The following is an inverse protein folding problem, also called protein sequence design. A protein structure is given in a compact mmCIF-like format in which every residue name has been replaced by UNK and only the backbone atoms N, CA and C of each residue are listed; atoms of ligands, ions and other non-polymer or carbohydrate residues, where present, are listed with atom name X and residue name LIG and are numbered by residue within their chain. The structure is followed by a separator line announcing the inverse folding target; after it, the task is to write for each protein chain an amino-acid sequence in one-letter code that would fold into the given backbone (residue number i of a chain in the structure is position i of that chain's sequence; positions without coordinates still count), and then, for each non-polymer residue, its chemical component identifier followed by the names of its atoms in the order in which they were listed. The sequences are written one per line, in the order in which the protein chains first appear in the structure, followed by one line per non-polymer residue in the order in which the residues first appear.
data_IF_018024917587
#
_entry.id   IF_018024917587
#
_cell.length_a   1.000
_cell.length_b   1.000
_cell.length_c   1.000
_cell.angle_alpha   90.00
_cell.angle_beta   90.00
_cell.angle_gamma   90.00
#
_symmetry.space_group_name_H-M   'P 1'
#
loop_
_entity.id
_entity.type
_entity.pdbx_description
1 polymer ?
#
# COMPACT_ATOMS: atom_id res chain seq x y z
N UNK A 1 8.27 31.94 -7.58
CA UNK A 1 8.22 30.97 -8.28
C UNK A 1 7.74 30.10 -6.62
N UNK A 2 6.51 29.24 -7.14
CA UNK A 2 5.90 27.93 -6.02
C UNK A 2 7.04 26.71 -6.50
N UNK A 3 7.91 26.34 -5.61
CA UNK A 3 8.46 25.20 -5.64
C UNK A 3 7.42 23.92 -6.15
N UNK A 4 7.30 22.93 -6.74
CA UNK A 4 6.48 21.83 -7.09
C UNK A 4 7.51 20.87 -6.25
N UNK A 5 7.29 19.74 -5.80
CA UNK A 5 8.19 19.02 -5.07
C UNK A 5 7.71 17.56 -5.47
N UNK A 6 7.16 17.72 -6.29
CA UNK A 6 6.40 16.03 -7.08
C UNK A 6 7.15 15.79 -8.52
N UNK A 7 8.46 15.28 -8.42
CA UNK A 7 9.23 14.11 -9.37
C UNK A 7 8.72 13.14 -9.74
N UNK A 8 8.29 12.59 -10.92
CA UNK A 8 8.44 11.61 -11.94
C UNK A 8 9.16 10.25 -11.24
N UNK A 9 8.97 9.04 -10.53
CA UNK A 9 9.52 8.40 -10.24
C UNK A 9 10.43 8.83 -8.89
N UNK A 10 10.04 10.09 -8.08
CA UNK A 10 10.60 9.93 -6.60
C UNK A 10 9.44 9.65 -5.83
N UNK A 11 9.90 9.52 -4.61
CA UNK A 11 8.82 9.65 -3.21
C UNK A 11 9.26 11.10 -2.78
N UNK A 12 8.07 11.94 -3.02
CA UNK A 12 7.09 13.34 -2.21
C UNK A 12 7.20 12.83 -0.42
N UNK A 13 8.16 13.10 0.01
CA UNK A 13 8.19 13.08 1.86
C UNK A 13 6.61 13.63 2.16
N UNK A 14 5.90 13.34 3.14
CA UNK A 14 5.08 13.36 3.86
C UNK A 14 4.89 15.12 4.24
N UNK A 15 6.36 15.34 4.74
CA UNK A 15 6.69 16.96 4.91
C UNK A 15 6.48 17.70 3.60
N UNK A 16 6.34 17.60 1.99
CA UNK A 16 5.96 17.96 0.43
C UNK A 16 4.86 18.33 0.22
N UNK A 17 3.83 17.17 1.00
CA UNK A 17 2.62 17.66 0.79
C UNK A 17 1.93 18.48 1.90
N UNK A 18 2.40 19.48 1.63
CA UNK A 18 1.99 21.30 2.79
C UNK A 18 0.67 21.42 1.71
N UNK A 19 -0.06 22.00 2.76
CA UNK A 19 -1.56 22.31 2.03
C UNK A 19 -2.59 21.26 1.60
N UNK A 20 -2.27 19.82 1.90
CA UNK A 20 -3.06 18.56 1.30
C UNK A 20 -3.39 17.68 2.72
N UNK A 21 -3.80 18.73 3.85
CA UNK A 21 -4.22 18.03 5.19
C UNK A 21 -5.25 17.22 5.10
N UNK A 22 -6.70 17.86 4.18
CA UNK A 22 -7.70 17.89 4.28
C UNK A 22 -7.74 16.04 3.01
N UNK A 23 -6.98 15.98 2.12
CA UNK A 23 -6.75 14.67 1.11
C UNK A 23 -5.94 13.96 1.96
N UNK A 24 -5.13 14.14 2.77
CA UNK A 24 -4.68 13.15 3.57
C UNK A 24 -5.40 12.67 4.58
N UNK A 25 -5.99 13.48 5.57
CA UNK A 25 -6.83 13.17 6.94
C UNK A 25 -7.99 11.99 6.15
N UNK A 26 -8.90 12.68 4.66
CA UNK A 26 -10.04 11.86 3.77
C UNK A 26 -9.60 10.64 3.80
N UNK A 27 -8.36 10.32 3.30
CA UNK A 27 -7.47 9.05 2.48
C UNK A 27 -7.37 7.73 3.79
N UNK A 28 -6.42 8.45 5.36
CA UNK A 28 -6.35 7.71 6.55
C UNK A 28 -7.65 7.60 6.92
N UNK A 29 -9.29 8.38 7.03
CA UNK A 29 -10.43 8.14 7.34
C UNK A 29 -10.43 7.11 6.90
N UNK A 30 -10.69 6.87 5.50
CA UNK A 30 -11.54 5.75 4.37
C UNK A 30 -10.95 4.59 5.14
N UNK A 31 -9.10 4.43 4.88
CA UNK A 31 -8.84 3.37 5.14
C UNK A 31 -8.81 2.83 6.72
N UNK A 32 -9.03 3.76 7.73
CA UNK A 32 -9.39 3.22 8.69
C UNK A 32 -11.11 2.75 8.81
N UNK A 33 -11.93 3.29 8.17
CA UNK A 33 -12.93 3.14 8.22
C UNK A 33 -13.21 1.55 7.47
N UNK A 34 -12.34 1.25 6.33
CA UNK A 34 -12.44 -0.14 5.11
C UNK A 34 -11.72 -0.87 6.41
N UNK A 35 -11.01 -0.57 7.19
CA UNK A 35 -10.42 -1.84 8.34
C UNK A 35 -11.34 -2.12 9.18
N UNK A 36 -11.84 -1.46 9.70
CA UNK A 36 -13.24 -1.18 10.48
C UNK A 36 -14.76 -2.19 9.72
N UNK A 37 -14.49 -3.03 8.85
CA UNK A 37 -15.50 -3.66 7.79
C UNK A 37 -16.70 -3.23 7.19
N UNK A 38 -15.99 -1.47 6.88
CA UNK A 38 -17.07 -0.26 6.67
C UNK A 38 -16.59 -0.30 5.05
N UNK A 39 -16.19 -0.37 3.89
CA UNK A 39 -16.03 -0.51 3.06
C UNK A 39 -16.14 1.19 1.99
N UNK A 40 -14.75 1.95 1.90
CA UNK A 40 -15.25 3.40 1.46
C UNK A 40 -14.37 3.56 0.25
N UNK A 41 -15.34 4.13 -0.93
CA UNK A 41 -14.44 4.67 -2.33
C UNK A 41 -13.91 6.17 -2.02
N UNK A 42 -13.06 6.29 -2.81
CA UNK A 42 -12.31 7.35 -2.83
C UNK A 42 -11.98 7.82 -4.52
N UNK A 43 -12.71 9.04 -4.93
CA UNK A 43 -12.14 9.81 -5.87
C UNK A 43 -11.22 10.98 -5.70
N UNK A 44 -10.11 10.64 -6.52
CA UNK A 44 -9.13 11.64 -6.16
C UNK A 44 -9.17 12.66 -7.82
N UNK A 45 -9.73 13.66 -8.04
CA UNK A 45 -9.69 14.61 -9.41
C UNK A 45 -9.05 15.66 -9.24
N UNK A 46 -8.60 16.21 -10.21
CA UNK A 46 -7.72 17.24 -10.25
C UNK A 46 -7.00 17.53 -11.58
N UNK A 47 -6.38 18.96 -11.81
CA UNK A 47 -5.18 18.97 -12.69
C UNK A 47 -4.03 18.53 -12.98
N UNK A 48 -3.10 18.19 -14.10
CA UNK A 48 -2.58 17.84 -14.50
C UNK A 48 -1.03 17.82 -14.01
N UNK A 49 -0.15 17.15 -13.05
CA UNK A 49 0.56 17.46 -12.29
C UNK A 49 1.12 18.18 -10.80
N UNK A 50 -0.37 18.45 -10.80
CA UNK A 50 -0.53 18.66 -9.01
C UNK A 50 -0.48 17.72 -8.39
N UNK A 51 0.41 16.57 -8.31
CA UNK A 51 0.56 15.55 -7.15
C UNK A 51 -0.46 14.52 -7.03
N UNK A 52 -1.47 14.21 -7.63
CA UNK A 52 -2.60 13.02 -7.46
C UNK A 52 -1.88 11.52 -7.13
N UNK A 53 -0.63 11.27 -8.09
CA UNK A 53 0.21 9.99 -8.46
C UNK A 53 1.08 9.61 -6.90
N UNK A 54 1.47 11.07 -6.70
CA UNK A 54 2.31 10.91 -5.19
C UNK A 54 1.42 10.65 -3.96
N UNK A 55 -0.06 11.52 -3.90
CA UNK A 55 -0.87 11.22 -3.28
C UNK A 55 -1.71 9.44 -3.12
N UNK A 56 -1.88 9.02 -3.85
CA UNK A 56 -2.34 7.95 -4.05
C UNK A 56 -0.94 6.81 -3.82
N UNK A 57 0.54 7.19 -4.20
CA UNK A 57 1.67 6.21 -4.06
C UNK A 57 1.43 6.77 -1.47
N UNK A 58 1.24 8.14 -1.46
CA UNK A 58 1.39 7.57 0.18
C UNK A 58 0.47 7.19 0.86
N UNK A 59 -0.78 6.97 0.13
CA UNK A 59 -1.85 6.22 0.23
C UNK A 59 -1.42 4.85 0.50
N UNK A 60 -1.06 4.22 -0.44
CA UNK A 60 -0.32 2.99 -0.64
C UNK A 60 0.38 2.32 0.19
N UNK A 61 1.16 3.35 0.26
CA UNK A 61 2.46 3.10 1.75
C UNK A 61 1.86 2.75 3.36
N UNK A 62 0.91 3.94 3.59
CA UNK A 62 -0.13 3.97 4.51
C UNK A 62 -0.65 2.64 4.71
N UNK A 63 -1.43 2.20 3.67
CA UNK A 63 -2.51 1.13 3.77
C UNK A 63 -1.54 -0.35 3.89
N UNK A 64 -0.63 -0.39 3.18
CA UNK A 64 0.59 -1.86 3.93
C UNK A 64 0.96 -1.64 4.82
N UNK A 65 0.84 -0.85 6.00
CA UNK A 65 1.72 -0.47 7.00
C UNK A 65 3.51 -0.07 7.13
N UNK A 66 3.53 0.59 5.62
CA UNK A 66 5.23 1.15 5.31
C UNK A 66 5.26 2.42 6.05
N UNK A 67 4.18 3.00 6.24
CA UNK A 67 4.27 4.52 7.31
C UNK A 67 3.11 4.14 8.11
N UNK A 68 3.55 4.34 9.59
CA UNK A 68 2.53 4.00 10.68
C UNK A 68 2.32 5.77 10.66
N UNK A 69 0.90 5.75 11.27
CA UNK A 69 -0.19 6.96 11.24
C UNK A 69 -0.87 6.96 12.71
N UNK A 70 -0.97 8.13 13.68
CA UNK A 70 -1.44 8.10 14.49
C UNK A 70 -2.17 7.14 15.15
N UNK A 71 -3.54 7.01 13.59
CA UNK A 71 -5.25 6.99 14.03
C UNK A 71 -4.84 4.93 13.85
N UNK A 72 -3.60 4.47 13.37
CA UNK A 72 -3.99 3.35 13.27
C UNK A 72 -2.80 2.87 12.49
N UNK A 73 -2.21 1.46 13.08
CA UNK A 73 -1.43 0.56 11.97
C UNK A 73 -2.56 -0.27 10.93
N UNK A 74 -1.67 -0.36 9.90
CA UNK A 74 -2.51 -1.15 8.57
C UNK A 74 -1.47 -2.14 8.06
N UNK A 75 -2.43 -3.23 7.18
CA UNK A 75 -1.75 -4.18 6.81
C UNK A 75 -3.06 -5.48 5.70
N UNK A 76 -2.92 -3.79 5.10
CA UNK A 76 -3.90 -4.05 3.57
C UNK A 76 -3.21 -4.59 2.30
N UNK A 77 -3.57 -5.80 1.78
CA UNK A 77 -3.07 -6.04 0.37
C UNK A 77 -3.33 -5.06 -0.11
N UNK A 78 -2.77 -4.20 -1.18
CA UNK A 78 -2.83 -2.89 -2.07
C UNK A 78 -2.40 -3.29 -3.32
N UNK A 79 -3.22 -3.12 -4.15
CA UNK A 79 -2.96 -3.24 -5.97
C UNK A 79 -3.19 -1.81 -6.36
N UNK A 80 -2.17 -1.45 -6.88
CA UNK A 80 -2.40 -0.23 -8.26
C UNK A 80 -2.52 -0.95 -9.49
N UNK A 81 -3.10 0.07 -10.38
CA UNK A 81 -3.43 -0.76 -11.98
C UNK A 81 -3.54 0.57 -12.72
N UNK A 82 -2.98 0.75 -13.36
CA UNK A 82 -2.45 1.47 -14.61
C UNK A 82 -3.56 0.98 -15.95
N UNK A 83 -4.53 2.06 -16.10
CA UNK A 83 -5.64 1.44 -16.90
C UNK A 83 -5.54 2.52 -18.38
N UNK A 84 -4.73 3.45 -18.11
CA UNK A 84 -3.82 3.68 -19.54
C UNK A 84 -4.18 2.84 -21.08
N UNK A 85 -4.72 3.15 -22.06
CA UNK A 85 -5.18 2.14 -23.24
C UNK A 85 -5.81 1.08 -22.28
N UNK A 86 -6.64 1.03 -21.77
CA UNK A 86 -8.03 -0.30 -21.36
C UNK A 86 -9.27 0.61 -22.28
N UNK A 87 -9.62 -0.08 -22.97
CA UNK A 87 -10.70 0.81 -23.50
C UNK A 87 -12.45 0.11 -22.94
N UNK A 88 -12.26 -1.29 -22.83
CA UNK A 88 -13.53 -1.84 -22.41
C UNK A 88 -13.66 -2.30 -20.82
N UNK A 89 -15.14 -2.79 -20.36
CA UNK A 89 -14.92 -2.83 -19.00
C UNK A 89 -14.60 -4.30 -18.97
N UNK A 90 -14.46 -4.98 -19.84
CA UNK A 90 -13.36 -6.69 -19.84
C UNK A 90 -12.53 -6.59 -19.42
N UNK A 91 -11.68 -5.46 -20.21
CA UNK A 91 -10.13 -5.03 -20.17
C UNK A 91 -9.92 -4.39 -18.80
N UNK A 92 -10.96 -3.71 -18.20
CA UNK A 92 -10.33 -3.06 -17.08
C UNK A 92 -10.22 -4.56 -15.87
N UNK A 93 -11.51 -5.24 -15.81
CA UNK A 93 -11.52 -6.35 -15.16
C UNK A 93 -10.60 -7.88 -15.43
N UNK A 94 -9.67 -8.08 -16.28
CA UNK A 94 -8.37 -8.21 -16.51
C UNK A 94 -7.89 -7.81 -16.20
N UNK A 95 -7.50 -6.88 -16.34
CA UNK A 95 -6.14 -6.08 -15.90
C UNK A 95 -5.97 -6.13 -14.80
N UNK A 96 -6.96 -5.48 -13.93
CA UNK A 96 -7.21 -5.75 -11.96
C UNK A 96 -6.89 -7.06 -11.48
N UNK A 97 -7.52 -8.00 -12.29
CA UNK A 97 -7.85 -9.56 -11.60
C UNK A 97 -6.00 -10.02 -12.04
N UNK A 98 -5.27 -9.34 -12.86
CA UNK A 98 -4.26 -9.82 -13.26
C UNK A 98 -3.00 -9.67 -12.06
N UNK A 99 -3.08 -8.10 -11.78
CA UNK A 99 -2.52 -7.48 -10.81
C UNK A 99 -2.43 -8.27 -9.07
N UNK A 100 -3.97 -7.94 -8.66
CA UNK A 100 -4.49 -9.00 -7.85
C UNK A 100 -3.77 -10.31 -8.06
N UNK A 101 -3.80 -11.33 -8.83
CA UNK A 101 -2.65 -12.37 -8.76
C UNK A 101 -1.15 -12.46 -8.59
N UNK A 102 -0.86 -11.38 -9.45
CA UNK A 102 0.77 -11.01 -9.37
C UNK A 102 1.00 -10.56 -7.77
N UNK A 103 0.27 -9.98 -7.08
CA UNK A 103 0.79 -9.60 -5.38
C UNK A 103 0.19 -10.97 -4.83
N UNK A 104 -0.66 -11.39 -5.07
CA UNK A 104 -1.05 -13.00 -4.40
C UNK A 104 -0.16 -13.68 -4.39
N UNK A 105 0.29 -14.09 -5.40
CA UNK A 105 1.77 -14.99 -5.65
C UNK A 105 2.39 -14.50 -5.11
N UNK A 106 3.16 -13.13 -4.84
CA UNK A 106 4.32 -12.91 -3.91
C UNK A 106 4.34 -13.07 -2.55
N UNK A 107 3.15 -12.20 -1.81
CA UNK A 107 2.56 -12.85 -0.37
C UNK A 107 2.57 -14.07 -0.34
N UNK A 108 2.18 -15.41 -1.16
CA UNK A 108 2.25 -16.62 -0.74
C UNK A 108 3.72 -17.34 -0.65
N UNK A 109 4.57 -16.65 -1.74
CA UNK A 109 5.78 -17.03 -1.63
C UNK A 109 6.67 -16.73 -0.55
N UNK A 110 6.58 -15.25 0.01
CA UNK A 110 6.66 -14.73 1.33
C UNK A 110 6.38 -15.72 2.41
N UNK A 111 4.93 -16.44 2.64
CA UNK A 111 4.79 -16.65 3.43
C UNK A 111 5.08 -17.93 3.74
N UNK A 112 5.39 -18.71 2.32
CA UNK A 112 6.61 -20.05 1.98
C UNK A 112 7.63 -19.81 2.87
N UNK A 113 7.75 -18.70 2.56
CA UNK A 113 9.30 -18.69 2.79
C UNK A 113 9.61 -18.82 4.65
N UNK A 114 8.44 -18.19 5.15
CA UNK A 114 9.00 -17.68 6.69
C UNK A 114 8.55 -18.99 7.00
N UNK A 115 7.59 -19.83 6.51
CA UNK A 115 7.16 -20.92 7.28
C UNK A 115 8.84 -22.29 7.52
N UNK A 116 9.55 -22.22 6.41
CA UNK A 116 10.81 -22.68 5.94
C UNK A 116 11.43 -21.98 7.02
N UNK A 117 11.38 -21.04 7.76
CA UNK A 117 12.91 -20.56 8.19
C UNK A 117 12.31 -20.77 10.03
N UNK A 118 11.08 -20.75 9.93
CA UNK A 118 10.63 -20.87 11.56
C UNK A 118 11.03 -22.13 12.01
N UNK A 119 10.64 -23.24 11.13
CA UNK A 119 10.71 -24.78 11.87
C UNK A 119 12.49 -24.91 11.76
N UNK A 120 13.52 -24.15 11.30
CA UNK A 120 14.88 -24.26 11.88
C UNK A 120 15.17 -23.33 13.24
N UNK A 121 14.50 -22.83 13.74
CA UNK A 121 14.88 -21.95 15.13
C UNK A 121 14.55 -23.35 16.41
N UNK A 122 14.04 -24.06 16.08
CA UNK A 122 13.19 -24.72 17.55
C UNK A 122 14.73 -26.03 18.45
N UNK A 123 15.32 -25.87 17.42
CA UNK A 123 16.25 -27.19 17.17
C UNK A 123 17.57 -27.30 17.93
N UNK A 124 17.77 -26.18 18.76
CA UNK A 124 18.94 -25.24 19.25
C UNK A 124 18.62 -25.10 21.07
N UNK A 125 17.89 -25.80 21.18
CA UNK A 125 17.05 -25.36 23.50
C UNK A 125 17.15 -26.83 24.13
N UNK A 126 18.02 -28.28 23.39
CA UNK A 126 17.33 -29.31 24.11
C UNK A 126 18.84 -29.89 24.55
N UNK A 127 20.17 -29.68 24.23
CA UNK A 127 21.42 -29.77 24.69
C UNK A 127 22.24 -29.06 25.83
N UNK A 128 22.01 -29.00 26.94
CA UNK A 128 22.31 -28.27 28.28
C UNK A 128 21.87 -28.37 29.40
N UNK A 129 21.38 -29.68 29.92
CA UNK A 129 20.89 -30.08 31.08
C UNK A 129 21.98 -31.45 31.52
N UNK A 130 23.23 -31.40 31.32
CA UNK A 130 24.07 -32.70 32.28
C UNK A 130 25.49 -32.15 32.72
N UNK A 131 25.44 -31.79 34.03
CA UNK A 131 26.59 -31.41 35.19
C UNK A 131 25.95 -30.86 36.25
#
# INVERSE_FOLDING_TARGET
MRYNPFVPNGIAFPGMFTGRLDEIETIEHSLFQTKNENPQHVLISGERGIGKSSLLFYADLIARGDIEVEKANFNFLSVSTDLAGVTSQGGIIEQIGRELRSKLKSYDKLRAFAHRHESIGDSHSAEGLIH
#
